data_IF_763722391704
#
_entry.id   IF_763722391704
#
_cell.length_a   1.000
_cell.length_b   1.000
_cell.length_c   1.000
_cell.angle_alpha   90.00
_cell.angle_beta   90.00
_cell.angle_gamma   90.00
#
_symmetry.space_group_name_H-M   'P 1'
#
loop_
_entity.id
_entity.type
_entity.pdbx_description
1 polymer ?
#
# COMPACT_ATOMS: atom_id res chain seq x y z
N UNK A 1 -7.01 -14.53 -7.81
CA UNK A 1 -5.81 -15.03 -7.62
C UNK A 1 -6.40 -16.09 -6.28
N UNK A 2 -6.37 -17.74 -6.28
CA UNK A 2 -7.01 -18.40 -5.34
C UNK A 2 -5.45 -18.37 -4.24
N UNK A 3 -6.06 -18.80 -2.53
CA UNK A 3 -5.46 -19.01 -1.64
C UNK A 3 -4.08 -19.24 -1.78
N UNK A 4 -3.73 -20.38 -2.48
CA UNK A 4 -2.85 -21.48 -2.73
C UNK A 4 -1.63 -20.68 -3.14
N UNK A 5 -2.08 -19.92 -4.36
CA UNK A 5 -1.28 -19.60 -5.24
C UNK A 5 -0.79 -17.98 -4.14
N UNK A 6 -1.43 -16.94 -3.57
CA UNK A 6 -1.41 -16.67 -2.68
C UNK A 6 -0.56 -16.69 -1.64
N UNK A 7 -0.35 -17.85 -1.16
CA UNK A 7 0.54 -18.26 -0.06
C UNK A 7 2.00 -17.99 -0.79
N UNK A 8 2.14 -18.89 -2.06
CA UNK A 8 3.54 -19.01 -2.65
C UNK A 8 3.85 -17.54 -2.95
N UNK A 9 2.95 -17.22 -3.19
CA UNK A 9 3.83 -15.46 -3.47
C UNK A 9 3.72 -15.06 -2.18
N UNK A 10 3.92 -15.01 -1.46
CA UNK A 10 3.68 -14.45 0.39
C UNK A 10 5.27 -15.21 0.36
N UNK A 11 5.80 -16.38 0.15
CA UNK A 11 6.66 -16.95 0.31
C UNK A 11 7.74 -16.80 -0.50
N UNK A 12 7.54 -16.12 -1.68
CA UNK A 12 8.64 -15.81 -2.60
C UNK A 12 9.04 -14.32 -2.90
N UNK A 13 8.14 -12.95 -1.75
CA UNK A 13 8.49 -12.66 -1.23
C UNK A 13 9.25 -12.18 -0.47
N UNK A 14 9.49 -13.01 1.00
CA UNK A 14 10.25 -13.35 2.41
C UNK A 14 11.26 -13.74 1.77
N UNK A 15 12.53 -13.16 2.81
CA UNK A 15 13.54 -13.24 2.75
C UNK A 15 14.22 -14.17 3.79
N UNK A 16 15.14 -14.88 3.64
CA UNK A 16 15.47 -15.68 4.89
C UNK A 16 15.94 -15.44 6.27
N UNK A 17 16.06 -13.98 6.31
CA UNK A 17 15.73 -13.13 7.39
C UNK A 17 14.63 -13.08 7.84
N UNK A 18 13.66 -13.02 7.13
CA UNK A 18 12.16 -12.67 7.02
C UNK A 18 11.49 -13.78 8.00
N UNK A 19 11.97 -15.33 7.03
CA UNK A 19 11.60 -16.76 7.83
C UNK A 19 12.27 -16.60 9.42
N UNK A 20 13.38 -16.16 9.19
CA UNK A 20 13.76 -16.46 10.77
C UNK A 20 13.16 -15.81 11.73
N UNK A 21 13.17 -14.88 11.44
CA UNK A 21 12.10 -14.11 12.67
C UNK A 21 10.64 -14.62 12.74
N UNK A 22 10.24 -14.89 11.87
CA UNK A 22 8.74 -15.87 11.78
C UNK A 22 8.36 -17.03 12.77
N UNK A 23 10.31 -17.14 12.54
CA UNK A 23 10.28 -19.17 13.08
C UNK A 23 9.94 -19.43 14.32
N UNK A 24 10.32 -18.07 15.60
CA UNK A 24 9.63 -18.09 17.07
C UNK A 24 8.01 -18.15 16.91
N UNK A 25 7.22 -17.94 16.39
CA UNK A 25 5.88 -17.70 16.19
C UNK A 25 5.06 -18.65 15.47
N UNK A 26 5.58 -19.96 15.28
CA UNK A 26 5.31 -21.19 14.57
C UNK A 26 5.07 -22.09 15.75
N UNK A 27 4.29 -23.04 15.52
CA UNK A 27 4.15 -23.67 16.60
C UNK A 27 5.15 -25.09 16.56
N UNK A 28 5.58 -25.19 17.84
CA UNK A 28 6.77 -26.17 17.63
C UNK A 28 8.12 -25.85 17.21
N UNK A 29 9.04 -26.17 17.85
CA UNK A 29 10.55 -26.35 17.62
C UNK A 29 11.29 -26.89 16.68
N UNK A 30 10.56 -26.40 15.53
CA UNK A 30 10.94 -27.20 13.86
C UNK A 30 12.08 -26.07 13.22
N UNK A 31 13.02 -25.96 14.26
CA UNK A 31 14.65 -25.54 13.77
C UNK A 31 14.21 -24.54 12.71
N UNK A 32 15.05 -23.13 12.82
CA UNK A 32 15.21 -22.56 11.84
C UNK A 32 13.72 -21.71 10.86
N UNK A 33 13.91 -20.76 10.37
CA UNK A 33 12.88 -20.92 8.93
C UNK A 33 12.26 -21.14 7.92
N UNK A 34 13.12 -22.08 7.54
CA UNK A 34 13.43 -22.83 6.34
C UNK A 34 12.29 -23.89 6.00
N UNK A 35 11.99 -24.16 6.64
CA UNK A 35 10.57 -25.41 6.16
C UNK A 35 9.19 -24.43 6.15
N UNK A 36 9.41 -23.42 6.77
CA UNK A 36 8.19 -22.26 6.20
C UNK A 36 8.00 -21.81 4.10
N UNK A 37 9.25 -21.89 3.94
CA UNK A 37 9.47 -21.64 2.10
C UNK A 37 8.96 -23.01 1.63
N UNK A 38 9.30 -24.56 2.45
CA UNK A 38 8.51 -25.67 2.15
C UNK A 38 6.93 -25.82 2.21
N UNK A 39 6.36 -25.04 3.30
CA UNK A 39 5.10 -25.07 3.29
C UNK A 39 4.40 -23.67 3.37
N UNK A 40 3.98 -22.98 2.02
CA UNK A 40 3.39 -22.09 1.83
C UNK A 40 2.04 -21.46 2.81
N UNK A 41 1.01 -22.82 2.72
CA UNK A 41 0.38 -22.99 3.30
C UNK A 41 0.05 -22.42 4.76
N UNK A 42 1.09 -23.15 5.39
CA UNK A 42 1.51 -22.83 6.70
C UNK A 42 2.05 -21.67 6.40
N UNK A 43 3.00 -21.29 6.48
CA UNK A 43 3.29 -19.43 6.50
C UNK A 43 2.50 -18.71 6.34
N UNK A 44 1.26 -18.76 5.59
CA UNK A 44 -0.01 -17.85 5.76
C UNK A 44 -0.59 -18.13 6.35
N UNK A 45 -1.03 -19.31 7.18
CA UNK A 45 -1.68 -18.80 8.12
C UNK A 45 -0.93 -18.83 9.59
N UNK A 46 0.12 -18.56 9.39
CA UNK A 46 1.22 -17.82 10.59
C UNK A 46 1.05 -16.57 10.33
N UNK A 47 1.56 -16.02 9.30
CA UNK A 47 1.06 -14.56 8.74
C UNK A 47 -0.10 -13.87 9.48
N UNK A 48 -1.52 -14.70 9.33
CA UNK A 48 -2.37 -14.82 9.47
C UNK A 48 -2.87 -14.69 10.95
N UNK A 49 -2.19 -15.06 11.82
CA UNK A 49 -2.81 -15.19 13.26
C UNK A 49 -2.20 -13.89 14.09
N UNK A 50 -3.13 -13.70 14.82
CA UNK A 50 -3.09 -12.30 15.68
C UNK A 50 -1.64 -12.36 16.46
N UNK A 51 -1.23 -13.50 17.14
CA UNK A 51 -0.24 -13.07 17.95
C UNK A 51 1.21 -12.79 16.86
N UNK A 52 1.25 -13.59 15.82
CA UNK A 52 2.74 -13.42 15.13
C UNK A 52 3.05 -12.14 14.72
N UNK A 53 1.84 -10.79 14.97
CA UNK A 53 2.26 -9.55 14.86
C UNK A 53 2.76 -9.25 16.25
N UNK A 54 2.93 -9.57 17.55
CA UNK A 54 3.04 -9.37 18.59
C UNK A 54 4.22 -10.03 18.70
N UNK A 55 4.76 -10.87 18.44
CA UNK A 55 6.16 -11.71 18.62
C UNK A 55 6.71 -10.89 17.23
N UNK A 56 6.97 -10.93 16.27
CA UNK A 56 7.92 -10.21 15.44
C UNK A 56 8.00 -8.82 15.87
N UNK A 57 6.57 -8.32 15.47
CA UNK A 57 6.47 -6.20 15.97
C UNK A 57 6.57 -5.63 17.04
N UNK A 58 6.18 -7.03 18.30
CA UNK A 58 5.75 -6.04 19.49
C UNK A 58 7.21 -6.52 20.50
N UNK A 59 7.99 -6.69 20.32
CA UNK A 59 9.58 -6.73 20.96
C UNK A 59 10.10 -5.33 20.95
N UNK A 60 9.18 -4.29 20.30
CA UNK A 60 10.19 -3.35 19.70
C UNK A 60 9.16 -1.39 19.98
N UNK A 61 8.14 -1.86 20.64
CA UNK A 61 7.36 -0.81 21.29
C UNK A 61 6.67 -0.53 20.20
N UNK A 62 5.63 -0.61 19.54
CA UNK A 62 4.31 -0.27 18.93
C UNK A 62 3.42 -0.51 19.63
N UNK A 63 3.30 -0.84 20.81
CA UNK A 63 2.34 -1.07 21.73
C UNK A 63 1.27 0.06 22.44
N UNK A 64 -0.01 0.17 21.90
CA UNK A 64 -1.13 0.63 22.83
C UNK A 64 -0.77 1.87 22.99
N UNK A 65 -2.25 2.63 22.42
CA UNK A 65 -2.84 3.44 23.04
C UNK A 65 -3.40 2.72 24.60
N UNK A 66 -3.14 2.56 25.58
CA UNK A 66 -4.22 1.91 26.66
C UNK A 66 -5.22 2.80 26.46
N UNK A 67 -6.49 2.51 26.45
CA UNK A 67 -7.84 2.74 26.91
C UNK A 67 -8.35 2.09 28.45
N UNK A 68 -7.72 2.97 29.47
CA UNK A 68 -8.36 3.05 30.79
C UNK A 68 -7.92 2.10 31.85
N UNK A 69 -7.76 2.37 33.23
CA UNK A 69 -7.24 2.07 34.08
C UNK A 69 -6.49 2.65 35.11
N UNK A 70 -6.94 3.38 35.79
CA UNK A 70 -6.07 3.66 37.25
C UNK A 70 -5.41 2.57 38.06
N UNK A 71 -4.23 2.76 38.46
CA UNK A 71 -3.41 1.98 39.67
C UNK A 71 -2.35 2.45 39.55
N UNK A 72 -2.02 3.13 40.81
CA UNK A 72 -1.18 3.72 41.49
C UNK A 72 0.14 2.26 41.47
N UNK A 73 1.42 2.90 42.02
CA UNK A 73 2.07 1.87 42.22
C UNK A 73 3.79 1.35 41.64
N UNK A 74 4.29 2.27 42.77
CA UNK A 74 6.03 2.68 42.28
C UNK A 74 7.23 1.52 41.78
N UNK A 75 8.52 2.16 41.45
CA UNK A 75 9.61 1.50 42.08
C UNK A 75 10.17 0.73 41.05
N UNK A 76 11.29 1.02 40.50
CA UNK A 76 12.22 0.14 40.04
C UNK A 76 13.10 0.67 38.86
N UNK A 77 14.13 1.38 38.72
CA UNK A 77 15.00 1.71 37.51
C UNK A 77 14.92 0.59 37.44
N UNK A 78 15.54 -0.34 36.40
CA UNK A 78 16.69 -1.37 35.58
C UNK A 78 16.51 -0.77 34.25
N UNK A 79 17.85 0.05 33.85
CA UNK A 79 18.73 0.09 32.76
C UNK A 79 18.82 -1.13 32.01
N UNK A 80 18.56 -2.06 30.49
CA UNK A 80 18.71 -3.03 30.36
C UNK A 80 19.07 -1.85 28.92
N UNK A 81 20.20 -3.13 28.64
CA UNK A 81 20.81 -2.15 27.42
C UNK A 81 20.33 -2.01 25.69
N UNK A 82 19.57 -0.91 25.39
CA UNK A 82 19.60 -0.21 24.24
C UNK A 82 18.58 -0.99 23.20
N UNK A 83 17.23 -1.51 24.04
CA UNK A 83 16.49 -2.30 23.09
C UNK A 83 15.39 -0.58 22.08
N UNK A 84 15.78 0.18 21.53
CA UNK A 84 14.54 1.54 20.69
C UNK A 84 13.91 0.70 19.66
N UNK A 85 13.29 1.37 19.44
CA UNK A 85 12.67 0.89 18.56
C UNK A 85 12.69 0.84 16.83
N UNK A 86 13.91 0.83 16.72
CA UNK A 86 14.47 0.10 15.69
C UNK A 86 15.06 -1.00 15.54
N UNK A 87 15.49 -2.14 16.66
CA UNK A 87 15.90 -3.39 16.21
C UNK A 87 15.12 -4.20 15.26
N UNK A 88 13.85 -4.17 15.41
CA UNK A 88 13.30 -4.97 14.43
C UNK A 88 12.88 -4.47 12.83
N UNK A 89 13.04 -3.06 12.82
CA UNK A 89 13.05 -2.73 11.35
C UNK A 89 14.16 -2.51 10.62
N UNK A 90 15.23 -3.12 11.04
CA UNK A 90 16.66 -3.48 10.46
C UNK A 90 16.93 -4.90 10.13
N UNK A 91 16.18 -5.66 10.69
CA UNK A 91 16.17 -7.05 10.52
C UNK A 91 14.83 -7.20 9.44
N UNK A 92 13.98 -6.55 9.26
CA UNK A 92 12.82 -7.68 8.52
C UNK A 92 13.16 -6.64 7.16
N UNK A 93 12.27 -7.39 6.12
CA UNK A 93 11.89 -6.28 4.94
C UNK A 93 10.79 -5.76 5.22
N UNK A 94 10.82 -4.70 4.47
CA UNK A 94 10.03 -3.62 4.18
C UNK A 94 8.29 -4.74 3.57
N UNK A 95 8.41 -5.99 3.20
CA UNK A 95 7.69 -5.94 2.45
C UNK A 95 6.98 -7.20 4.12
N UNK A 96 8.17 -8.02 4.56
CA UNK A 96 7.05 -8.53 5.52
C UNK A 96 6.51 -7.59 7.02
N UNK A 97 7.16 -6.36 7.28
CA UNK A 97 6.42 -5.24 7.89
C UNK A 97 5.16 -5.15 7.67
N UNK A 98 5.19 -4.91 6.26
CA UNK A 98 3.62 -4.27 5.75
C UNK A 98 2.52 -5.78 5.82
N UNK A 99 3.07 -6.63 5.57
CA UNK A 99 2.09 -8.20 5.30
C UNK A 99 1.59 -8.20 6.89
N UNK A 100 2.41 -8.08 7.38
CA UNK A 100 1.90 -8.18 9.19
C UNK A 100 1.22 -6.52 9.40
N UNK A 101 1.10 -5.92 8.82
CA UNK A 101 0.53 -4.47 9.40
C UNK A 101 -1.12 -4.84 8.19
N UNK A 102 -0.95 -5.21 7.04
CA UNK A 102 -2.04 -5.64 6.54
C UNK A 102 -3.05 -6.61 7.41
N UNK A 103 -2.39 -7.46 7.92
CA UNK A 103 -3.38 -8.35 8.65
C UNK A 103 -3.88 -7.44 10.11
N UNK A 104 -2.87 -7.31 10.50
CA UNK A 104 -3.04 -6.95 11.74
C UNK A 104 -4.87 -5.60 11.20
N UNK A 105 -4.64 -4.94 10.29
CA UNK A 105 -5.82 -4.37 9.83
C UNK A 105 -6.90 -5.28 9.79
N UNK A 106 -6.87 -6.02 9.23
CA UNK A 106 -7.96 -7.09 9.11
C UNK A 106 -8.04 -7.61 10.35
N UNK A 107 -7.67 -7.94 11.05
CA UNK A 107 -7.90 -8.20 12.20
C UNK A 107 -8.62 -6.95 13.44
N UNK A 108 -8.22 -6.03 13.02
CA UNK A 108 -8.84 -4.84 13.81
C UNK A 108 -9.75 -4.87 13.17
N UNK A 109 -10.36 -4.14 12.24
CA UNK A 109 -11.48 -4.01 11.13
C UNK A 109 -12.32 -5.42 10.90
N UNK A 110 -12.50 -6.35 11.82
CA UNK A 110 -13.17 -7.37 12.32
C UNK A 110 -14.14 -6.94 12.94
N UNK A 111 -13.94 -6.73 13.84
CA UNK A 111 -14.51 -6.07 15.24
C UNK A 111 -14.92 -4.61 15.08
N UNK A 112 -14.68 -3.83 13.61
CA UNK A 112 -14.82 -2.12 13.93
C UNK A 112 -16.35 -2.18 13.74
N UNK A 113 -16.83 -1.34 14.23
CA UNK A 113 -18.50 -0.63 13.59
C UNK A 113 -17.87 0.47 12.75
N UNK A 114 -17.30 1.23 13.00
CA UNK A 114 -16.95 2.12 11.47
C UNK A 114 -15.61 2.01 12.08
N UNK A 115 -15.12 3.44 10.65
CA UNK A 115 -13.61 3.46 10.32
C UNK A 115 -13.30 4.81 10.28
N UNK A 116 -12.58 5.53 10.76
CA UNK A 116 -12.53 7.27 10.71
C UNK A 116 -12.16 7.53 9.31
N UNK A 117 -12.72 8.17 8.16
CA UNK A 117 -11.75 8.54 6.64
C UNK A 117 -11.68 9.96 7.31
N UNK A 118 -10.19 10.20 6.50
CA UNK A 118 -9.28 11.17 6.04
C UNK A 118 -10.66 12.17 5.28
N UNK A 119 -10.97 13.27 5.18
CA UNK A 119 -11.64 13.78 4.79
C UNK A 119 -11.07 15.39 4.40
N UNK A 120 -9.69 15.66 5.01
CA UNK A 120 -8.92 17.08 4.63
C UNK A 120 -8.53 17.09 6.04
N UNK A 121 -6.90 18.49 6.30
CA UNK A 121 -6.36 18.71 7.31
C UNK A 121 -7.14 18.82 8.45
N UNK A 122 -6.89 17.45 9.65
CA UNK A 122 -7.30 17.27 10.62
C UNK A 122 -9.09 17.05 10.78
N UNK A 123 -9.57 16.62 9.67
CA UNK A 123 -10.91 16.42 10.02
C UNK A 123 -10.91 14.50 9.20
N UNK A 124 -11.87 13.72 9.99
CA UNK A 124 -12.17 12.94 10.06
C UNK A 124 -13.13 12.79 9.94
N UNK A 125 -13.97 11.92 9.34
CA UNK A 125 -15.37 11.37 9.64
C UNK A 125 -15.67 9.97 9.60
N UNK A 126 -16.99 9.74 10.58
CA UNK A 126 -16.83 8.25 11.25
C UNK A 126 -17.46 7.30 9.84
N UNK A 127 -17.03 6.56 9.02
CA UNK A 127 -18.50 5.78 8.47
C UNK A 127 -18.40 4.66 8.50
N UNK A 128 -19.18 4.06 8.33
CA UNK A 128 -20.17 2.64 8.97
C UNK A 128 -19.76 1.76 7.79
N UNK A 129 -18.93 1.74 6.68
CA UNK A 129 -18.42 0.72 5.97
C UNK A 129 -17.63 -0.20 6.31
N UNK A 130 -17.15 -0.55 7.73
CA UNK A 130 -16.52 -1.57 7.81
C UNK A 130 -16.91 -2.54 7.47
N UNK A 131 -17.92 -3.19 7.34
CA UNK A 131 -18.31 -4.41 6.42
C UNK A 131 -17.66 -4.82 4.72
N UNK A 132 -18.07 -3.81 3.89
CA UNK A 132 -17.15 -3.35 3.06
C UNK A 132 -15.37 -3.71 3.08
N UNK A 133 -14.82 -3.36 3.95
CA UNK A 133 -13.51 -3.32 3.98
C UNK A 133 -13.10 -4.54 4.63
N UNK A 134 -14.16 -5.47 5.46
CA UNK A 134 -13.54 -6.81 5.87
C UNK A 134 -13.73 -7.88 5.11
N UNK A 135 -15.04 -7.33 3.91
CA UNK A 135 -15.27 -8.40 2.69
C UNK A 135 -13.97 -8.15 1.62
N UNK A 136 -13.30 -6.71 1.42
CA UNK A 136 -12.05 -6.57 0.78
C UNK A 136 -10.74 -7.38 1.05
N UNK A 137 -10.54 -7.73 2.26
CA UNK A 137 -9.40 -8.06 3.70
C UNK A 137 -9.86 -9.09 3.57
N UNK A 138 -11.03 -9.96 3.65
CA UNK A 138 -10.85 -11.43 3.40
C UNK A 138 -10.38 -11.85 2.48
N UNK A 139 -9.85 -11.45 1.79
CA UNK A 139 -8.94 -11.91 0.51
C UNK A 139 -7.86 -12.12 0.38
N UNK A 140 -6.65 -12.97 0.39
CA UNK A 140 -5.36 -12.84 0.76
C UNK A 140 -4.51 -12.70 -0.10
N UNK A 141 -5.28 -12.62 -1.61
CA UNK A 141 -4.46 -12.08 -2.66
C UNK A 141 -4.58 -10.31 -2.46
N UNK A 142 -5.57 -9.93 -2.18
CA UNK A 142 -6.00 -8.28 -2.10
C UNK A 142 -5.15 -7.89 -0.68
N UNK A 143 -4.94 -8.83 0.25
CA UNK A 143 -3.80 -7.85 1.47
C UNK A 143 -2.39 -8.71 0.79
N UNK A 144 -2.12 -9.05 -0.09
CA UNK A 144 -0.86 -9.49 -0.53
C UNK A 144 -0.69 -7.87 -1.44
N UNK A 145 -1.86 -8.25 -2.03
CA UNK A 145 -1.35 -6.54 -3.43
C UNK A 145 -1.12 -5.60 -2.35
N UNK A 146 -1.60 -5.33 -1.24
CA UNK A 146 -1.48 -4.30 -0.42
C UNK A 146 -0.63 -4.07 0.30
N UNK A 147 0.14 -5.05 0.43
CA UNK A 147 1.57 -5.20 1.04
C UNK A 147 2.84 -5.02 0.11
N UNK A 148 2.47 -5.61 -1.11
CA UNK A 148 3.19 -5.67 -2.34
C UNK A 148 3.18 -3.98 -2.65
N UNK A 149 2.13 -3.40 -2.66
CA UNK A 149 2.10 -1.60 -3.42
C UNK A 149 3.05 -1.10 -2.07
N UNK A 150 2.74 -0.97 -0.61
CA UNK A 150 3.35 -0.67 0.19
C UNK A 150 5.05 -0.84 0.22
N UNK A 151 5.66 -1.70 0.60
CA UNK A 151 6.57 -2.17 -0.16
C UNK A 151 7.73 -1.20 -1.24
N UNK A 152 6.67 -1.32 -2.78
CA UNK A 152 7.50 -0.80 -3.83
C UNK A 152 7.31 0.51 -3.60
N UNK A 153 7.07 1.54 -2.50
CA UNK A 153 7.22 2.41 -2.84
C UNK A 153 7.95 2.85 -1.27
N UNK A 154 8.60 2.26 -0.47
CA UNK A 154 10.24 2.37 0.33
C UNK A 154 10.97 2.74 -0.52
N UNK A 155 11.10 2.58 -2.04
CA UNK A 155 12.09 2.81 -3.00
C UNK A 155 11.46 3.61 -3.85
N UNK A 156 11.48 4.65 -3.92
CA UNK A 156 11.24 5.43 -5.37
C UNK A 156 11.96 5.70 -6.23
N UNK A 157 11.63 5.37 -7.33
CA UNK A 157 12.50 5.71 -8.34
C UNK A 157 12.27 7.05 -9.23
N UNK A 158 13.12 7.86 -9.16
CA UNK A 158 13.12 9.03 -10.27
C UNK A 158 14.38 9.28 -11.62
N UNK A 159 13.87 9.71 -12.43
CA UNK A 159 14.86 9.64 -13.56
C UNK A 159 14.46 10.68 -14.82
N UNK A 160 15.67 10.70 -15.68
CA UNK A 160 15.34 11.48 -17.16
C UNK A 160 15.44 10.75 -18.37
N UNK A 161 14.34 11.16 -18.74
CA UNK A 161 14.10 10.34 -20.01
C UNK A 161 14.18 11.46 -21.54
N UNK A 162 14.74 11.04 -22.76
CA UNK A 162 14.33 11.65 -23.50
C UNK A 162 13.32 11.16 -24.49
N UNK A 163 12.29 12.53 -24.98
CA UNK A 163 11.70 12.45 -25.99
C UNK A 163 11.48 12.90 -27.63
N UNK A 164 10.95 12.85 -28.52
CA UNK A 164 10.80 13.30 -29.47
C UNK A 164 9.36 14.38 -29.94
N UNK A 165 9.69 15.55 -29.84
CA UNK A 165 8.58 16.34 -29.86
C UNK A 165 8.70 17.38 -31.11
N UNK A 166 8.28 17.35 -31.95
CA UNK A 166 8.18 17.74 -33.10
C UNK A 166 9.23 17.45 -33.79
N UNK A 167 10.33 16.22 -33.86
CA UNK A 167 11.27 16.41 -34.38
C UNK A 167 12.51 16.96 -33.18
N UNK A 168 12.35 17.64 -32.33
CA UNK A 168 13.66 17.56 -31.55
C UNK A 168 13.23 16.63 -30.40
N UNK A 169 14.70 16.36 -30.04
CA UNK A 169 14.85 15.45 -29.08
C UNK A 169 14.67 16.50 -27.46
N UNK A 170 13.91 16.14 -26.80
CA UNK A 170 13.64 16.48 -25.31
C UNK A 170 14.31 15.87 -24.02
N UNK A 171 14.56 16.56 -23.31
CA UNK A 171 14.92 15.65 -21.91
C UNK A 171 13.77 15.85 -20.70
N UNK A 172 12.61 14.59 -20.47
CA UNK A 172 12.27 15.27 -19.57
C UNK A 172 12.14 14.17 -18.16
N UNK A 173 11.99 14.73 -17.14
CA UNK A 173 11.98 14.24 -15.68
C UNK A 173 11.05 13.42 -15.16
N UNK A 174 11.05 11.94 -14.91
CA UNK A 174 9.61 11.53 -13.99
C UNK A 174 9.95 10.94 -12.48
N UNK A 175 9.04 10.75 -11.82
CA UNK A 175 9.20 10.34 -10.43
C UNK A 175 7.72 9.42 -10.08
N UNK A 176 8.24 8.46 -9.78
CA UNK A 176 7.35 7.55 -9.43
C UNK A 176 5.96 8.17 -8.54
N UNK A 177 5.78 9.12 -7.79
CA UNK A 177 5.38 9.88 -6.91
C UNK A 177 4.78 10.57 -7.30
N UNK A 178 5.12 11.23 -8.90
CA UNK A 178 4.01 12.18 -9.43
C UNK A 178 3.27 11.59 -10.69
N UNK A 179 2.40 11.21 -10.43
CA UNK A 179 1.10 10.98 -11.91
C UNK A 179 1.53 11.21 -13.00
N UNK A 180 1.75 12.70 -12.94
CA UNK A 180 1.54 13.46 -13.92
C UNK A 180 2.52 13.65 -14.89
N UNK A 181 3.93 13.68 -14.05
CA UNK A 181 5.12 13.12 -14.86
C UNK A 181 5.72 11.40 -15.28
N UNK A 182 5.02 10.70 -14.51
CA UNK A 182 4.59 9.40 -14.65
C UNK A 182 4.06 9.03 -15.87
N UNK A 183 2.73 9.70 -16.35
CA UNK A 183 1.73 9.51 -17.17
C UNK A 183 2.60 10.09 -18.36
N UNK A 184 3.83 11.03 -18.39
CA UNK A 184 4.14 11.27 -19.32
C UNK A 184 5.47 10.42 -19.89
N UNK A 185 5.69 9.26 -19.47
CA UNK A 185 6.66 8.02 -20.40
C UNK A 185 5.41 7.29 -21.34
N UNK A 186 4.22 7.12 -21.25
CA UNK A 186 3.52 6.71 -22.23
C UNK A 186 3.85 7.32 -23.38
N UNK A 187 4.30 8.23 -23.96
CA UNK A 187 4.98 9.20 -25.02
C UNK A 187 6.10 8.11 -25.04
N UNK A 188 7.33 7.81 -24.39
CA UNK A 188 8.41 7.55 -24.71
C UNK A 188 8.74 6.14 -24.85
N UNK A 189 7.81 5.25 -24.00
CA UNK A 189 7.92 3.49 -23.32
C UNK A 189 7.23 3.22 -24.77
N UNK A 190 7.60 1.69 -25.29
CA UNK A 190 6.89 1.02 -26.29
C UNK A 190 5.96 0.54 -25.97
N UNK A 191 4.93 0.03 -27.04
CA UNK A 191 3.34 -0.28 -26.76
C UNK A 191 3.55 -1.80 -26.07
N UNK A 192 4.79 -2.34 -25.90
CA UNK A 192 4.51 -3.62 -24.81
C UNK A 192 4.74 -3.07 -23.49
N UNK A 193 5.88 -2.23 -23.39
CA UNK A 193 5.54 -1.48 -22.02
C UNK A 193 5.14 -1.03 -21.65
N UNK A 194 4.24 -0.48 -21.99
CA UNK A 194 2.16 0.53 -21.64
C UNK A 194 1.87 0.11 -20.62
N UNK A 195 1.65 -1.35 -20.43
CA UNK A 195 0.95 -2.01 -19.39
C UNK A 195 1.57 -1.72 -17.82
N UNK A 196 2.55 -2.11 -18.04
CA UNK A 196 3.74 -1.64 -16.93
C UNK A 196 3.62 -0.13 -16.43
N UNK A 197 3.54 0.94 -17.47
CA UNK A 197 3.42 2.32 -16.90
C UNK A 197 1.85 2.08 -16.03
N UNK A 198 0.57 2.02 -16.90
CA UNK A 198 -0.72 2.13 -16.46
C UNK A 198 -0.65 1.30 -15.60
N UNK A 199 0.00 0.15 -15.03
CA UNK A 199 -0.52 -0.40 -13.56
C UNK A 199 0.56 0.63 -12.53
N UNK A 200 1.92 1.19 -12.80
CA UNK A 200 2.08 2.05 -11.73
C UNK A 200 1.52 3.43 -11.83
N UNK A 201 0.74 3.87 -12.52
CA UNK A 201 0.08 4.79 -12.57
C UNK A 201 -1.54 4.75 -11.59
N UNK A 202 -1.84 3.50 -11.53
CA UNK A 202 -2.89 2.78 -10.41
C UNK A 202 -2.59 2.70 -9.27
N UNK A 203 -0.99 2.63 -8.70
CA UNK A 203 -0.17 2.19 -7.62
C UNK A 203 0.25 3.41 -7.23
N UNK A 204 0.46 4.29 -7.59
CA UNK A 204 0.87 5.66 -7.38
C UNK A 204 -0.72 6.53 -7.08
N UNK A 205 -1.70 6.47 -7.67
CA UNK A 205 -2.91 6.61 -7.63
C UNK A 205 -3.47 6.38 -6.29
N UNK A 206 -3.30 5.31 -6.00
CA UNK A 206 -4.13 4.13 -5.03
C UNK A 206 -3.00 4.55 -3.75
N UNK A 207 -1.63 4.65 -3.45
CA UNK A 207 -0.81 5.30 -2.76
C UNK A 207 -1.20 6.47 -2.14
N UNK A 208 -1.13 7.69 -3.41
CA UNK A 208 -1.05 9.13 -2.55
C UNK A 208 -2.65 9.04 -1.36
N UNK A 209 -3.65 8.43 -2.48
CA UNK A 209 -4.88 8.47 -2.24
C UNK A 209 -5.38 8.43 -0.58
N UNK A 210 -4.30 6.65 -0.35
CA UNK A 210 -4.72 6.20 0.20
C UNK A 210 -3.62 6.65 1.84
N UNK A 211 -2.56 7.01 1.81
CA UNK A 211 -1.46 7.40 2.78
C UNK A 211 -1.82 8.40 2.73
N UNK A 212 -1.56 9.46 1.92
CA UNK A 212 -1.44 10.93 1.91
C UNK A 212 -2.62 11.67 1.34
N UNK A 213 -3.42 11.79 1.86
CA UNK A 213 -5.32 12.14 1.52
C UNK A 213 -4.96 13.76 1.76
N UNK A 214 -4.44 14.13 2.49
CA UNK A 214 -4.45 15.71 2.90
C UNK A 214 -3.43 16.13 2.12
N UNK A 215 -2.09 15.82 1.41
CA UNK A 215 -2.00 15.89 0.50
C UNK A 215 -2.27 15.95 -1.09
N UNK A 216 -2.75 15.40 -1.44
CA UNK A 216 -3.65 15.08 -2.44
C UNK A 216 -4.76 16.70 -2.20
N UNK A 217 -5.31 16.34 -1.17
CA UNK A 217 -6.23 17.57 -1.45
C UNK A 217 -5.69 18.83 -0.83
N UNK A 218 -4.61 19.21 -0.34
CA UNK A 218 -3.94 20.63 -0.12
C UNK A 218 -3.30 20.90 -1.60
N UNK A 219 -2.41 20.02 -2.25
CA UNK A 219 -2.04 20.01 -3.86
C UNK A 219 -2.68 19.80 -4.65
N UNK A 220 -3.98 19.97 -4.80
CA UNK A 220 -4.90 19.76 -5.71
C UNK A 220 -4.35 20.20 -7.41
N UNK A 221 -4.53 18.89 -8.23
CA UNK A 221 -3.94 18.73 -9.23
C UNK A 221 -4.30 20.29 -9.99
N UNK A 222 -3.66 21.10 -10.25
CA UNK A 222 -4.24 22.33 -11.04
C UNK A 222 -4.98 21.57 -12.50
N UNK A 223 -5.74 22.30 -13.31
CA UNK A 223 -6.35 22.30 -14.26
C UNK A 223 -5.86 21.51 -15.79
N UNK A 224 -4.82 22.02 -15.60
CA UNK A 224 -3.63 21.52 -16.65
C UNK A 224 -3.34 20.34 -16.26
N UNK A 225 -3.19 19.85 -15.32
CA UNK A 225 -2.45 18.68 -14.81
C UNK A 225 -3.51 17.54 -14.88
N UNK A 226 -4.40 18.14 -14.10
CA UNK A 226 -5.74 17.23 -14.46
C UNK A 226 -6.45 16.57 -15.76
N UNK A 227 -6.33 17.69 -16.74
CA UNK A 227 -6.12 17.25 -18.03
C UNK A 227 -5.36 16.66 -18.96
N UNK A 228 -4.11 16.60 -18.27
CA UNK A 228 -2.83 15.48 -18.93
C UNK A 228 -3.44 14.19 -18.68
N UNK A 229 -3.49 14.20 -16.94
CA UNK A 229 -4.37 12.65 -16.56
C UNK A 229 -5.28 11.98 -17.28
N UNK A 230 -6.48 12.72 -17.10
CA UNK A 230 -7.72 12.51 -18.01
C UNK A 230 -7.52 12.04 -19.57
N UNK A 231 -6.26 12.75 -20.52
CA UNK A 231 -5.86 12.31 -21.73
C UNK A 231 -5.29 10.97 -21.74
N UNK A 232 -4.12 10.79 -20.57
CA UNK A 232 -3.64 9.43 -20.66
C UNK A 232 -4.28 8.35 -20.04
N UNK A 233 -5.43 8.59 -19.65
CA UNK A 233 -6.80 7.62 -19.22
C UNK A 233 -7.70 7.41 -20.85
N UNK A 234 -7.38 8.54 -21.57
CA UNK A 234 -8.76 8.43 -22.97
C UNK A 234 -9.42 8.76 -22.34
N UNK A 235 -10.11 9.82 -21.81
CA UNK A 235 -11.31 10.03 -21.32
C UNK A 235 -11.41 11.25 -21.76
N UNK A 236 -12.73 11.28 -22.58
CA UNK A 236 -13.52 12.71 -23.49
C UNK A 236 -14.38 13.05 -23.17
N UNK A 237 -14.88 14.03 -23.72
CA UNK A 237 -16.69 14.53 -23.32
C UNK A 237 -17.05 14.94 -21.76
N UNK A 238 -18.42 14.83 -21.64
CA UNK A 238 -19.07 14.99 -20.28
C UNK A 238 -18.48 14.01 -18.86
N UNK A 239 -18.15 13.26 -18.96
CA UNK A 239 -17.46 12.47 -18.01
C UNK A 239 -15.83 13.25 -17.69
N UNK A 240 -15.09 13.23 -18.78
CA UNK A 240 -14.01 13.99 -17.87
C UNK A 240 -14.11 15.87 -17.41
N UNK A 241 -15.14 16.53 -17.91
CA UNK A 241 -15.69 18.07 -17.17
C UNK A 241 -15.94 17.76 -16.26
N UNK A 242 -17.03 16.88 -15.59
CA UNK A 242 -17.48 16.32 -14.53
C UNK A 242 -16.11 16.12 -13.68
N UNK A 243 -15.43 15.12 -14.15
CA UNK A 243 -13.72 14.51 -13.27
C UNK A 243 -12.87 15.53 -13.21
N UNK A 244 -12.69 16.49 -14.02
CA UNK A 244 -11.68 17.84 -13.85
C UNK A 244 -12.37 18.63 -12.91
N UNK A 245 -13.59 19.22 -12.49
CA UNK A 245 -14.05 20.07 -11.93
C UNK A 245 -14.72 19.35 -10.67
N UNK A 246 -14.45 17.95 -10.21
CA UNK A 246 -14.37 17.32 -9.26
C UNK A 246 -13.19 17.41 -8.11
N UNK A 247 -13.36 17.02 -6.75
CA UNK A 247 -12.21 16.68 -5.91
C UNK A 247 -10.77 15.16 -6.40
N UNK A 248 -10.02 16.44 -6.06
CA UNK A 248 -8.94 15.73 -6.87
C UNK A 248 -8.73 13.75 -6.16
N UNK A 249 -9.04 13.81 -5.05
CA UNK A 249 -8.93 12.37 -4.33
C UNK A 249 -9.75 11.71 -5.66
N UNK A 250 -11.04 12.09 -6.01
CA UNK A 250 -12.30 11.12 -6.77
C UNK A 250 -11.72 10.97 -7.91
N UNK A 251 -11.03 12.31 -8.55
CA UNK A 251 -10.29 11.72 -9.55
C UNK A 251 -9.24 10.75 -9.97
N UNK A 252 -8.16 10.91 -8.86
CA UNK A 252 -7.37 9.90 -8.95
C UNK A 252 -7.95 8.83 -8.27
N UNK A 253 -8.91 8.97 -7.81
CA UNK A 253 -9.74 6.87 -7.26
C UNK A 253 -9.99 6.71 -9.02
N UNK A 254 -10.59 7.70 -9.69
CA UNK A 254 -11.06 7.10 -11.07
C UNK A 254 -10.29 6.42 -11.73
N UNK A 255 -9.29 7.64 -12.11
CA UNK A 255 -7.96 6.96 -12.64
C UNK A 255 -7.61 6.39 -12.13
N UNK A 256 -7.28 6.06 -11.11
CA UNK A 256 -6.10 4.88 -10.74
C UNK A 256 -7.02 3.45 -10.82
N UNK A 257 -8.32 3.44 -10.93
CA UNK A 257 -9.25 1.92 -11.30
C UNK A 257 -9.42 1.79 -12.94
N UNK A 258 -9.18 2.90 -13.26
CA UNK A 258 -8.82 2.98 -14.88
C UNK A 258 -7.73 2.67 -15.11
N UNK A 259 -7.09 2.82 -15.09
CA UNK A 259 -5.52 2.46 -15.41
C UNK A 259 -4.82 1.00 -15.15
N UNK A 260 -5.17 0.73 -13.65
CA UNK A 260 -5.24 -0.91 -13.69
C UNK A 260 -5.96 -1.56 -14.96
N UNK A 261 -7.38 -1.10 -15.21
CA UNK A 261 -8.28 -1.91 -16.16
C UNK A 261 -7.43 -1.89 -17.73
N UNK A 262 -6.81 -0.96 -18.13
CA UNK A 262 -6.09 -0.43 -19.17
C UNK A 262 -5.01 -1.46 -19.27
N UNK A 263 -4.19 -1.59 -18.23
CA UNK A 263 -2.87 -2.63 -17.63
C UNK A 263 -3.24 -3.66 -17.84
N UNK A 264 -4.41 -4.40 -17.86
CA UNK A 264 -5.08 -5.68 -17.70
C UNK A 264 -5.44 -5.94 -19.14
N UNK A 265 -5.99 -4.68 -19.93
CA UNK A 265 -6.43 -4.99 -21.41
C UNK A 265 -5.72 -4.55 -22.35
N UNK A 266 -4.39 -4.13 -22.14
CA UNK A 266 -3.09 -4.01 -23.01
C UNK A 266 -2.09 -5.19 -22.79
N UNK A 267 -2.46 -5.86 -22.13
CA UNK A 267 -1.53 -7.05 -21.29
C UNK A 267 -1.48 -8.41 -22.15
N UNK A 268 -0.32 -8.54 -23.02
CA UNK A 268 -0.22 -9.71 -24.00
C UNK A 268 -0.71 -11.16 -23.23
N UNK A 269 0.15 -11.05 -21.78
CA UNK A 269 -0.63 -12.12 -21.45
C UNK A 269 -1.21 -11.98 -19.85
N UNK A 270 -2.43 -12.55 -19.56
CA UNK A 270 -2.86 -11.98 -18.43
C UNK A 270 -2.98 -13.01 -16.58
N UNK A 271 -1.50 -12.24 -15.90
CA UNK A 271 -1.09 -12.56 -15.23
C UNK A 271 -1.72 -12.73 -13.85
N UNK A 272 -2.03 -13.88 -12.97
CA UNK A 272 -2.37 -13.92 -11.53
C UNK A 272 -2.33 -12.35 -10.87
N UNK A 273 -0.91 -11.54 -11.09
CA UNK A 273 -1.36 -10.53 -10.19
C UNK A 273 -1.97 -9.45 -11.28
N UNK A 274 -1.94 -9.25 -12.57
CA UNK A 274 -2.95 -8.32 -13.31
C UNK A 274 -4.48 -8.74 -13.04
N UNK A 275 -4.62 -9.99 -12.82
CA UNK A 275 -6.05 -10.24 -12.45
C UNK A 275 -6.37 -10.10 -11.15
N UNK A 276 -5.25 -10.06 -10.15
CA UNK A 276 -5.80 -8.38 -8.73
C UNK A 276 -5.87 -7.72 -9.06
N UNK A 277 -4.87 -7.12 -9.85
CA UNK A 277 -4.73 -5.12 -10.05
C UNK A 277 -6.53 -4.54 -10.35
N UNK A 278 -7.48 -5.81 -11.43
CA UNK A 278 -8.18 -5.56 -11.75
C UNK A 278 -9.09 -5.73 -10.89
N UNK A 279 -9.30 -7.00 -10.19
CA UNK A 279 -10.56 -7.06 -8.93
C UNK A 279 -10.32 -5.74 -7.49
N UNK A 280 -9.12 -5.43 -7.95
CA UNK A 280 -8.51 -4.10 -7.38
C UNK A 280 -9.20 -3.02 -7.67
N UNK A 281 -9.29 -2.73 -9.10
CA UNK A 281 -9.80 -1.37 -9.42
C UNK A 281 -11.61 -1.57 -9.68
N UNK A 282 -12.40 -3.16 -9.28
CA UNK A 282 -13.29 -2.41 -8.84
C UNK A 282 -13.57 -2.48 -7.58
N UNK A 283 -12.67 -2.27 -6.76
CA UNK A 283 -12.78 -2.13 -5.27
C UNK A 283 -12.02 -1.09 -4.72
N UNK A 284 -11.87 -0.35 -5.68
CA UNK A 284 -10.67 0.77 -5.20
C UNK A 284 -10.79 1.31 -4.08
N UNK A 285 -12.33 2.25 -4.09
CA UNK A 285 -12.46 2.85 -2.87
C UNK A 285 -12.20 2.18 -1.42
N UNK A 286 -12.55 0.96 -1.36
CA UNK A 286 -12.21 0.09 -0.20
C UNK A 286 -10.54 0.16 0.19
N UNK A 287 -10.04 -0.37 -0.89
CA UNK A 287 -8.42 -0.38 -1.10
C UNK A 287 -7.76 0.80 -0.41
N UNK A 288 -8.29 2.20 -1.27
CA UNK A 288 -8.05 3.29 -0.05
C UNK A 288 -8.08 3.60 1.12
N UNK A 289 -9.61 3.18 1.20
CA UNK A 289 -9.82 3.41 2.88
C UNK A 289 -9.07 2.22 3.75
N UNK A 290 -8.94 1.42 3.26
CA UNK A 290 -7.69 0.13 4.25
C UNK A 290 -6.41 1.14 4.07
N UNK A 291 -5.44 1.58 3.12
CA UNK A 291 -4.58 2.42 3.20
C UNK A 291 -4.49 3.48 4.46
N UNK A 292 -5.80 4.27 4.51
CA UNK A 292 -5.94 5.69 4.82
C UNK A 292 -5.98 4.74 6.36
N UNK A 293 -6.82 3.65 7.04
CA UNK A 293 -6.70 3.01 7.98
C UNK A 293 -5.03 2.48 8.45
N UNK A 294 -4.32 2.16 7.65
CA UNK A 294 -3.48 1.73 7.94
C UNK A 294 -2.08 3.02 8.18
N UNK A 295 -2.33 4.24 7.03
CA UNK A 295 -1.46 5.19 7.25
C UNK A 295 -1.80 5.87 8.62
N UNK A 296 -3.17 6.46 9.25
CA UNK A 296 -3.16 6.56 10.59
C UNK A 296 -2.90 5.92 11.81
N UNK A 297 -3.09 4.64 11.92
CA UNK A 297 -2.57 3.92 12.95
C UNK A 297 -1.42 3.62 13.06
N UNK A 298 -0.16 3.41 11.60
CA UNK A 298 0.84 2.74 11.59
C UNK A 298 1.80 3.68 10.74
N UNK A 299 1.74 4.20 9.83
CA UNK A 299 2.27 4.78 8.63
C UNK A 299 3.31 5.72 9.06
N UNK A 300 2.03 7.03 9.55
CA UNK A 300 2.72 8.30 9.67
C UNK A 300 2.60 8.47 11.18
N UNK A 301 2.54 7.88 11.90
CA UNK A 301 2.77 7.95 13.40
C UNK A 301 3.70 8.71 14.35
N UNK A 302 3.69 9.80 14.97
CA UNK A 302 4.62 10.75 15.54
C UNK A 302 5.73 9.53 16.26
N UNK A 303 6.86 10.15 15.31
CA UNK A 303 8.15 9.78 15.60
C UNK A 303 9.44 9.09 14.53
N UNK A 304 8.68 8.45 13.72
CA UNK A 304 9.47 7.68 12.76
C UNK A 304 8.35 7.32 11.32
N UNK A 305 8.01 8.72 10.38
CA UNK A 305 7.02 7.99 9.29
C UNK A 305 7.54 6.71 8.50
N UNK A 306 7.22 5.57 7.78
CA UNK A 306 7.73 5.22 7.18
C UNK A 306 7.49 5.74 5.35
N UNK A 307 6.90 6.45 5.30
CA UNK A 307 6.79 7.34 3.89
C UNK A 307 6.85 9.61 4.58
N UNK A 308 7.37 9.71 3.36
CA UNK A 308 7.01 11.51 3.22
C UNK A 308 6.63 11.68 2.18
N UNK A 309 5.16 12.76 2.56
CA UNK A 309 4.49 13.05 1.29
C UNK A 309 5.49 13.31 -0.03
N UNK A 310 5.23 13.45 -1.00
CA UNK A 310 5.58 13.69 -2.26
C UNK A 310 6.09 15.60 -2.05
N UNK A 311 7.82 16.03 -1.99
CA UNK A 311 8.15 17.24 -2.53
C UNK A 311 8.24 17.97 -0.80
N UNK A 312 7.72 17.76 0.20
CA UNK A 312 8.62 17.96 1.74
C UNK A 312 10.10 17.79 1.86
#
# INVERSE_FOLDING_TARGET
MDRALAAREYANHLTDADLRLLAPAAPGDLGGGDWLRGDPAALLRLLEDPGTFGTVLGGGGLGGGRLGGAGLGGGGLGQGPGGGPRGWAVQASPFLIFALLVQRAATELATAAHVPERTGLRQRVPLFDAPALRDFLADAARRLFLAELLASFTRVASGRYRVRVAGRARTRRFSELDPVRLAGLLDAVSEAERPGVYRRLGDVSLFLTGVFPDYVTARALGPVDAGRLLRAAGLTGPQRERLAAGPAIELLEHLGARWYRTACELAPVRTARLAVADDVAGRFRQARRVLNHLADRYLLSAGQPWFTPPGS
#
